data_IF_753328275957
#
_entry.id   IF_753328275957
#
_cell.length_a   1.000
_cell.length_b   1.000
_cell.length_c   1.000
_cell.angle_alpha   90.00
_cell.angle_beta   90.00
_cell.angle_gamma   90.00
#
_symmetry.space_group_name_H-M   'P 1'
#
loop_
_entity.id
_entity.type
_entity.pdbx_description
1 polymer ?
#
# COMPACT_ATOMS: atom_id res chain seq x y z
N UNK A 1 30.56 0.20 3.15
CA UNK A 1 30.17 1.44 1.51
C UNK A 1 31.59 1.43 0.99
N UNK A 2 32.72 1.56 1.24
CA UNK A 2 34.02 2.23 0.27
C UNK A 2 33.95 0.77 -0.62
N UNK A 3 34.19 -0.26 -0.21
CA UNK A 3 34.44 -1.53 -0.91
C UNK A 3 33.26 -2.02 -2.26
N UNK A 4 31.58 -2.07 -1.45
CA UNK A 4 30.48 -1.74 -2.15
C UNK A 4 31.04 -1.22 -3.61
N UNK A 5 31.41 0.69 -3.51
CA UNK A 5 31.25 1.28 -4.49
C UNK A 5 32.84 1.22 -5.29
N UNK A 6 33.60 0.69 -4.67
CA UNK A 6 34.75 0.53 -5.36
C UNK A 6 34.70 -1.05 -6.61
N UNK A 7 33.79 -1.97 -5.74
CA UNK A 7 33.34 -2.80 -6.32
C UNK A 7 32.51 -2.62 -7.49
N UNK A 8 31.51 -1.67 -7.73
CA UNK A 8 30.49 -1.63 -8.53
C UNK A 8 31.56 -0.76 -9.71
N UNK A 9 32.55 0.46 -9.48
CA UNK A 9 33.05 1.15 -10.54
C UNK A 9 33.78 0.53 -10.95
N UNK A 10 34.69 -0.71 -11.07
CA UNK A 10 35.34 -1.64 -11.41
C UNK A 10 34.63 -2.84 -12.73
N UNK A 11 33.41 -3.30 -11.77
CA UNK A 11 32.86 -4.19 -12.60
C UNK A 11 31.41 -3.83 -13.26
N UNK A 12 30.67 -3.02 -12.57
CA UNK A 12 29.59 -2.60 -13.29
C UNK A 12 29.51 -0.83 -13.73
N UNK A 13 30.52 -0.52 -14.29
CA UNK A 13 30.91 1.09 -14.49
C UNK A 13 29.54 1.74 -15.49
N UNK A 14 28.77 0.98 -16.32
CA UNK A 14 28.14 1.48 -16.93
C UNK A 14 26.82 1.46 -16.19
N UNK A 15 26.53 0.78 -15.10
CA UNK A 15 25.65 1.15 -13.98
C UNK A 15 25.34 2.16 -12.89
N UNK A 16 26.63 2.46 -12.58
CA UNK A 16 27.31 3.55 -12.28
C UNK A 16 27.41 4.79 -12.87
N UNK A 17 27.76 5.32 -13.98
CA UNK A 17 27.62 5.79 -15.27
C UNK A 17 25.99 6.49 -14.92
N UNK A 18 25.40 5.21 -15.62
CA UNK A 18 23.59 5.64 -15.66
C UNK A 18 23.05 6.25 -14.55
N UNK A 19 23.45 5.75 -13.15
CA UNK A 19 23.24 6.74 -11.82
C UNK A 19 23.59 8.00 -11.78
N UNK A 20 24.62 8.60 -12.28
CA UNK A 20 25.33 9.87 -12.53
C UNK A 20 24.46 10.86 -13.38
N UNK A 21 24.36 10.27 -14.62
CA UNK A 21 23.35 11.13 -15.81
C UNK A 21 21.98 10.80 -15.44
N UNK A 22 21.38 10.58 -13.77
CA UNK A 22 20.22 11.01 -13.77
C UNK A 22 20.17 12.54 -13.34
N UNK A 23 20.07 13.40 -14.29
CA UNK A 23 19.21 14.88 -14.37
C UNK A 23 18.16 14.02 -13.82
N UNK A 24 17.72 14.48 -12.29
CA UNK A 24 16.39 14.30 -12.12
C UNK A 24 15.27 15.20 -12.60
N UNK A 25 15.21 14.61 -13.84
CA UNK A 25 13.73 15.20 -14.90
C UNK A 25 12.43 15.13 -14.03
N UNK A 26 12.47 16.01 -13.61
CA UNK A 26 11.04 16.11 -12.90
C UNK A 26 9.86 15.16 -13.56
N UNK A 27 9.25 14.35 -13.18
CA UNK A 27 8.11 14.15 -13.74
C UNK A 27 6.89 14.31 -12.89
N UNK A 28 6.17 14.88 -13.39
CA UNK A 28 5.02 14.97 -13.17
C UNK A 28 3.55 13.88 -12.91
N UNK A 29 3.70 13.58 -11.69
CA UNK A 29 2.47 12.26 -11.80
C UNK A 29 1.20 13.04 -12.07
N UNK A 30 0.33 12.36 -13.07
CA UNK A 30 -1.32 13.15 -13.47
C UNK A 30 -1.99 12.22 -13.13
N UNK A 31 -3.18 12.56 -12.77
CA UNK A 31 -4.41 11.95 -12.51
C UNK A 31 -5.31 12.91 -12.73
N UNK A 32 -6.55 12.14 -13.27
CA UNK A 32 -7.78 13.12 -13.61
C UNK A 32 -8.40 13.40 -12.48
N UNK A 33 -8.38 12.81 -11.11
CA UNK A 33 -9.17 12.72 -9.96
C UNK A 33 -9.40 11.90 -9.03
N UNK A 34 -9.77 12.03 -7.95
CA UNK A 34 -10.00 11.13 -6.72
C UNK A 34 -10.77 9.77 -7.43
N UNK A 35 -9.98 8.62 -7.11
CA UNK A 35 -10.84 7.39 -7.43
C UNK A 35 -10.73 7.11 -8.97
N UNK A 36 -9.98 7.91 -9.58
CA UNK A 36 -9.80 7.61 -11.48
C UNK A 36 -8.48 6.20 -11.24
N UNK A 37 -7.32 6.10 -9.98
CA UNK A 37 -6.75 5.47 -9.72
C UNK A 37 -6.07 5.24 -8.85
N UNK A 38 -5.85 4.12 -8.40
CA UNK A 38 -5.27 3.65 -6.68
C UNK A 38 -4.07 2.83 -7.33
N UNK A 39 -3.06 3.51 -6.28
CA UNK A 39 -1.42 2.76 -6.19
C UNK A 39 -1.41 1.92 -5.10
N UNK A 40 -0.81 1.04 -5.49
CA UNK A 40 -0.97 -0.21 -4.43
C UNK A 40 0.55 -0.76 -4.38
N UNK A 41 0.98 -1.08 -3.26
CA UNK A 41 2.82 -1.75 -2.80
C UNK A 41 2.86 -2.54 -1.60
N UNK A 42 3.90 -2.90 -1.45
CA UNK A 42 3.85 -3.41 -0.36
C UNK A 42 5.87 -3.33 0.10
N UNK A 43 6.01 -3.65 1.51
CA UNK A 43 7.03 -3.48 1.84
C UNK A 43 7.80 -4.31 2.77
N UNK A 44 9.10 -5.12 2.18
CA UNK A 44 9.55 -6.25 2.63
C UNK A 44 10.52 -6.38 3.73
N UNK A 45 11.03 -5.17 4.34
CA UNK A 45 12.14 -5.04 5.24
C UNK A 45 11.82 -5.81 6.48
N UNK A 46 10.49 -5.97 6.98
CA UNK A 46 10.15 -6.33 8.78
C UNK A 46 9.89 -8.16 8.34
N UNK A 47 9.89 -8.62 6.65
CA UNK A 47 9.66 -9.85 6.53
C UNK A 47 10.94 -11.09 8.08
N UNK A 48 12.21 -10.36 8.17
CA UNK A 48 12.98 -11.01 9.14
C UNK A 48 12.13 -10.97 10.59
N UNK A 49 10.89 -10.33 10.90
CA UNK A 49 10.32 -11.02 12.25
C UNK A 49 9.46 -11.39 11.87
N UNK A 50 9.16 -11.79 10.44
CA UNK A 50 7.22 -12.30 10.25
C UNK A 50 6.87 -11.22 10.04
N UNK A 51 6.86 -9.79 9.43
CA UNK A 51 5.96 -8.76 9.32
C UNK A 51 6.06 -8.59 7.72
N UNK A 52 5.14 -8.34 7.23
CA UNK A 52 4.53 -7.18 5.85
C UNK A 52 4.05 -5.70 5.76
N UNK A 53 4.28 -4.95 5.02
CA UNK A 53 3.63 -3.84 5.32
C UNK A 53 2.90 -3.78 3.81
N UNK A 54 2.19 -3.22 3.71
CA UNK A 54 1.01 -3.03 2.46
C UNK A 54 0.30 -1.99 2.31
N UNK A 55 -0.23 -0.99 1.58
CA UNK A 55 -0.38 0.16 1.51
C UNK A 55 -1.25 0.80 0.00
N UNK A 56 -2.20 1.07 0.05
CA UNK A 56 -2.55 1.75 -0.71
C UNK A 56 -3.01 3.16 -1.18
N UNK A 57 -3.15 4.27 -1.96
CA UNK A 57 -2.43 5.43 -1.77
C UNK A 57 -3.34 5.87 -3.09
N UNK A 58 -4.54 6.66 -2.96
CA UNK A 58 -5.27 7.84 -3.85
C UNK A 58 -3.77 8.76 -4.31
N UNK A 59 -3.23 8.90 -5.62
CA UNK A 59 -2.05 9.62 -5.78
C UNK A 59 -3.03 10.86 -5.66
N UNK A 60 -3.99 11.47 -6.19
CA UNK A 60 -4.87 12.61 -5.97
C UNK A 60 -4.97 13.71 -4.68
N UNK A 61 -5.98 12.42 -4.24
CA UNK A 61 -5.89 13.72 -3.16
C UNK A 61 -4.51 13.45 -1.85
N UNK A 62 -4.14 12.47 -2.06
CA UNK A 62 -3.28 11.42 -1.62
C UNK A 62 -3.10 10.97 0.07
N UNK A 63 -4.28 10.71 -0.32
CA UNK A 63 -5.36 10.09 1.04
C UNK A 63 -4.57 8.26 0.77
N UNK A 64 -3.89 8.00 2.17
CA UNK A 64 -3.93 6.33 2.33
C UNK A 64 -5.28 5.89 2.68
N UNK A 65 -5.37 4.96 1.11
CA UNK A 65 -7.04 4.36 1.75
C UNK A 65 -6.25 3.07 2.84
N UNK A 66 -5.46 2.78 2.90
CA UNK A 66 -5.03 1.86 3.59
C UNK A 66 -3.69 1.50 3.84
N UNK A 67 -3.02 1.26 5.47
CA UNK A 67 -1.78 1.16 5.62
C UNK A 67 -2.11 0.07 6.23
N UNK A 68 -1.41 -1.61 6.06
CA UNK A 68 -1.98 -2.49 7.12
C UNK A 68 -0.81 -3.32 7.28
N UNK A 69 0.01 -4.14 8.37
CA UNK A 69 0.82 -5.00 9.13
C UNK A 69 0.26 -6.24 8.76
N UNK A 70 1.04 -7.23 8.16
CA UNK A 70 0.17 -8.57 8.34
C UNK A 70 1.74 -9.64 7.99
N UNK A 71 1.24 -11.17 8.06
CA UNK A 71 2.17 -12.02 7.81
C UNK A 71 2.52 -12.38 6.43
N UNK A 72 1.94 -11.72 5.97
CA UNK A 72 1.51 -12.63 3.94
C UNK A 72 1.98 -11.56 3.42
N UNK A 73 2.52 -11.58 2.18
CA UNK A 73 2.74 -10.49 0.55
C UNK A 73 1.50 -10.43 0.30
N UNK A 74 0.63 -11.30 0.16
CA UNK A 74 -0.67 -11.27 -0.90
C UNK A 74 -1.39 -9.99 -0.42
N UNK A 75 -1.07 -8.89 -1.83
CA UNK A 75 -1.71 -7.45 -1.84
C UNK A 75 -3.37 -7.33 -1.81
N UNK A 76 -3.98 -8.04 -2.39
CA UNK A 76 -5.46 -8.42 -3.19
C UNK A 76 -6.10 -8.75 -2.05
N UNK A 77 -5.65 -9.89 -1.07
CA UNK A 77 -6.28 -10.42 0.56
C UNK A 77 -6.20 -9.29 1.62
N UNK A 78 -4.76 -8.45 1.51
CA UNK A 78 -5.10 -7.22 1.60
C UNK A 78 -5.92 -6.27 1.87
N UNK A 79 -6.42 -5.75 0.45
CA UNK A 79 -7.04 -4.83 -0.36
C UNK A 79 -8.28 -5.59 0.79
N UNK A 80 -8.95 -6.99 0.36
CA UNK A 80 -10.00 -7.21 0.99
C UNK A 80 -10.13 -7.14 2.25
N UNK A 81 -9.09 -7.43 2.87
CA UNK A 81 -8.82 -7.39 4.56
C UNK A 81 -9.02 -5.84 5.13
N UNK A 82 -8.54 -5.07 4.31
CA UNK A 82 -8.55 -3.61 4.80
C UNK A 82 -9.52 -2.60 4.22
N UNK A 83 -10.24 -3.07 3.48
CA UNK A 83 -11.48 -2.52 3.11
C UNK A 83 -12.66 -3.51 3.48
N UNK A 84 -12.43 -3.76 4.38
CA UNK A 84 -13.32 -4.49 5.52
C UNK A 84 -14.70 -5.19 4.70
N UNK A 85 -14.71 -6.26 4.20
CA UNK A 85 -15.22 -6.58 3.52
C UNK A 85 -17.05 -6.31 3.73
N UNK A 86 -17.19 -5.65 4.73
CA UNK A 86 -18.48 -5.16 5.43
C UNK A 86 -18.97 -3.67 5.70
N UNK A 87 -17.75 -2.47 5.53
CA UNK A 87 -17.51 -1.46 5.83
C UNK A 87 -17.22 -0.11 4.86
N UNK A 88 -16.54 -0.48 4.00
CA UNK A 88 -15.97 0.61 2.56
C UNK A 88 -16.53 -0.12 1.27
N UNK A 89 -17.40 -1.27 1.09
CA UNK A 89 -17.78 -1.16 -0.40
C UNK A 89 -18.63 -0.30 -0.90
N UNK A 90 -18.46 1.25 -0.77
CA UNK A 90 -19.31 2.00 -0.90
C UNK A 90 -18.79 2.21 -2.66
N UNK A 91 -17.00 2.16 -2.75
CA UNK A 91 -16.92 2.76 -4.19
C UNK A 91 -15.32 1.76 -3.94
N UNK A 92 -15.07 1.81 -5.60
CA UNK A 92 -13.53 1.49 -6.00
C UNK A 92 -13.03 2.37 -6.79
N UNK A 93 -11.77 2.17 -7.09
CA UNK A 93 -11.02 2.85 -8.23
C UNK A 93 -12.10 2.87 -9.91
N UNK A 94 -11.52 3.33 -11.02
CA UNK A 94 -11.74 3.02 -12.15
C UNK A 94 -10.51 1.96 -12.49
N UNK A 95 -8.90 2.15 -11.95
CA UNK A 95 -7.81 1.39 -11.80
C UNK A 95 -7.34 0.75 -10.81
N UNK A 96 -6.27 -0.36 -10.73
CA UNK A 96 -5.11 -0.14 -9.68
C UNK A 96 -3.84 -0.06 -10.06
N UNK A 97 -2.96 0.29 -9.86
CA UNK A 97 -1.21 0.13 -9.96
C UNK A 97 -0.98 -0.52 -9.22
N UNK A 98 -0.01 -0.63 -9.50
CA UNK A 98 1.38 -1.58 -8.80
C UNK A 98 2.82 -1.88 -9.47
N UNK A 99 3.79 -2.35 -8.83
CA UNK A 99 5.02 -3.36 -9.71
C UNK A 99 4.37 -4.37 -9.94
N UNK A 100 5.09 -4.79 -11.12
CA UNK A 100 5.10 -6.01 -11.66
C UNK A 100 5.79 -7.12 -10.34
N UNK A 101 4.62 -8.05 -9.92
CA UNK A 101 4.59 -9.06 -8.50
C UNK A 101 3.82 -9.91 -9.16
N UNK A 102 3.81 -11.46 -8.98
CA UNK A 102 2.29 -12.01 -8.57
C UNK A 102 1.85 -12.25 -7.57
N UNK A 103 2.38 -11.46 -6.50
CA UNK A 103 1.31 -11.17 -5.28
C UNK A 103 -0.11 -9.93 -5.78
N UNK A 104 0.37 -9.34 -6.83
CA UNK A 104 -0.63 -8.64 -7.60
C UNK A 104 -1.48 -8.99 -8.34
N UNK A 105 -1.38 -10.30 -8.72
CA UNK A 105 -2.52 -11.35 -9.71
C UNK A 105 -3.63 -11.10 -9.56
N UNK A 106 -4.05 -11.72 -7.74
CA UNK A 106 -5.08 -11.33 -7.70
C UNK A 106 -6.07 -10.36 -7.43
N UNK A 107 -5.36 -8.59 -7.25
CA UNK A 107 -5.50 -7.66 -7.40
C UNK A 107 -6.10 -7.58 -8.27
N UNK A 108 -5.19 -7.54 -9.56
CA UNK A 108 -5.30 -7.16 -10.74
C UNK A 108 -6.87 -8.03 -11.67
N UNK A 109 -6.50 -9.41 -11.64
CA UNK A 109 -7.79 -9.95 -12.03
C UNK A 109 -8.95 -9.58 -11.39
N UNK A 110 -9.20 -9.76 -10.04
CA UNK A 110 -10.11 -9.46 -9.47
C UNK A 110 -10.80 -7.90 -9.48
N UNK A 111 -10.22 -7.24 -9.39
CA UNK A 111 -10.73 -5.64 -10.14
C UNK A 111 -11.14 -5.56 -11.16
N UNK A 112 -10.21 -6.50 -12.28
CA UNK A 112 -10.61 -6.35 -13.47
C UNK A 112 -12.12 -7.31 -13.48
N UNK A 113 -12.23 -8.47 -13.02
CA UNK A 113 -13.51 -9.16 -13.16
C UNK A 113 -14.70 -8.16 -12.77
N UNK A 114 -14.64 -7.39 -11.37
CA UNK A 114 -15.88 -6.84 -10.93
C UNK A 114 -15.69 -5.37 -11.67
N UNK A 115 -15.23 -4.62 -12.77
CA UNK A 115 -14.96 -3.47 -13.37
C UNK A 115 -15.71 -4.18 -14.34
N UNK A 116 -15.29 -5.55 -14.95
CA UNK A 116 -15.97 -5.61 -16.44
C UNK A 116 -17.64 -6.40 -16.28
N UNK A 117 -17.70 -7.04 -14.60
CA UNK A 117 -18.83 -7.05 -14.39
C UNK A 117 -20.12 -6.43 -14.60
N UNK A 118 -19.55 -4.89 -14.28
CA UNK A 118 -20.57 -3.55 -14.05
C UNK A 118 -20.63 -3.06 -15.66
N UNK A 119 -19.38 -2.80 -16.09
CA UNK A 119 -19.33 -2.23 -17.52
C UNK A 119 -18.80 -3.22 -18.21
N UNK A 120 -20.10 -3.57 -19.26
CA UNK A 120 -19.41 -4.50 -20.63
C UNK A 120 -18.48 -4.38 -21.48
N UNK A 121 -18.22 -3.28 -21.78
CA UNK A 121 -17.10 -2.44 -22.46
C UNK A 121 -16.02 -2.60 -22.35
N UNK A 122 -15.50 -2.98 -21.55
CA UNK A 122 -14.70 -3.27 -20.35
C UNK A 122 -14.15 -5.04 -20.93
N UNK A 123 -14.89 -5.87 -21.13
CA UNK A 123 -14.75 -7.15 -21.34
C UNK A 123 -13.41 -7.50 -22.29
N UNK A 124 -12.56 -8.28 -21.29
CA UNK A 124 -10.96 -8.66 -21.91
C UNK A 124 -9.93 -7.79 -22.00
N UNK A 125 -10.44 -5.84 -21.11
CA UNK A 125 -9.57 -5.50 -20.92
C UNK A 125 -9.03 -5.23 -19.39
N UNK A 126 -7.61 -4.98 -19.16
CA UNK A 126 -7.30 -5.15 -18.01
C UNK A 126 -7.40 -3.95 -17.04
N UNK A 127 -7.68 -4.21 -16.11
CA UNK A 127 -7.65 -2.63 -14.95
C UNK A 127 -7.02 -2.70 -13.83
N UNK A 128 -6.03 -2.86 -14.50
CA UNK A 128 -4.59 -2.85 -13.95
C UNK A 128 -3.66 -2.18 -14.47
N UNK A 129 -2.78 -1.25 -13.76
CA UNK A 129 -1.14 -0.65 -14.19
C UNK A 129 -0.52 -1.16 -13.93
N UNK A 130 0.49 -2.23 -14.62
CA UNK A 130 2.17 -2.62 -13.74
C UNK A 130 2.57 -1.39 -14.13
N UNK A 131 4.03 -1.04 -13.82
CA UNK A 131 4.65 0.25 -13.40
C UNK A 131 6.23 -0.36 -13.52
N UNK A 132 6.98 -0.53 -14.13
CA UNK A 132 8.15 -1.02 -14.81
C UNK A 132 8.87 -0.36 -13.86
N UNK A 133 10.28 -0.28 -13.71
CA UNK A 133 11.66 0.30 -13.72
C UNK A 133 11.26 1.70 -12.41
N UNK A 134 10.41 1.44 -11.23
CA UNK A 134 10.33 2.14 -10.39
C UNK A 134 9.47 3.34 -10.71
N UNK A 135 8.61 3.09 -11.40
CA UNK A 135 7.53 4.14 -12.15
C UNK A 135 6.17 3.94 -10.97
N UNK A 136 6.09 3.34 -9.62
CA UNK A 136 4.74 3.41 -8.69
C UNK A 136 5.55 4.46 -7.50
N UNK A 137 5.32 5.46 -8.44
CA UNK A 137 6.16 6.68 -7.28
C UNK A 137 5.45 6.90 -6.52
N UNK A 138 4.03 7.13 -6.01
CA UNK A 138 3.11 7.76 -5.37
C UNK A 138 2.98 6.57 -4.12
N UNK A 139 3.48 5.04 -3.97
CA UNK A 139 3.60 4.43 -3.06
C UNK A 139 5.15 4.71 -2.49
N UNK A 140 5.98 4.29 -3.79
CA UNK A 140 7.68 4.98 -2.75
C UNK A 140 7.53 6.46 -2.18
N UNK A 141 7.05 6.87 -2.18
CA UNK A 141 7.29 8.65 -1.23
C UNK A 141 6.33 7.93 -0.44
N UNK A 142 5.43 7.45 -0.22
CA UNK A 142 4.85 6.98 1.33
C UNK A 142 5.73 6.31 2.01
N UNK A 143 6.36 5.30 1.33
CA UNK A 143 7.53 4.61 2.27
C UNK A 143 8.39 5.42 2.88
N UNK A 144 8.79 6.57 1.59
CA UNK A 144 9.84 7.30 2.17
C UNK A 144 9.83 7.83 3.54
N UNK A 145 8.41 8.45 3.38
CA UNK A 145 7.75 9.41 4.71
C UNK A 145 7.54 8.57 5.97
N UNK A 146 7.11 7.53 5.58
CA UNK A 146 6.97 6.33 7.12
C UNK A 146 7.98 5.55 7.43
N UNK A 147 9.23 5.50 6.88
CA UNK A 147 10.53 5.33 7.47
C UNK A 147 11.03 6.50 7.62
N UNK A 148 11.00 7.49 7.61
CA UNK A 148 11.59 9.19 8.32
C UNK A 148 10.56 9.19 9.47
N UNK A 149 9.37 9.06 9.43
CA UNK A 149 8.48 9.27 10.46
C UNK A 149 8.15 8.62 11.55
N UNK A 150 8.29 7.24 11.39
CA UNK A 150 7.28 6.26 11.88
C UNK A 150 8.08 5.18 11.98
N UNK A 151 8.26 4.30 11.00
CA UNK A 151 8.97 2.67 11.50
C UNK A 151 10.15 2.73 12.22
N UNK A 152 11.05 3.75 12.22
CA UNK A 152 12.29 3.85 13.19
C UNK A 152 12.13 3.55 14.76
N UNK A 153 11.11 3.98 15.00
CA UNK A 153 10.77 4.06 16.52
C UNK A 153 10.17 2.52 16.42
N UNK A 154 9.32 2.20 16.05
CA UNK A 154 8.63 0.79 16.12
C UNK A 154 9.83 -0.17 16.07
N UNK A 155 10.62 -0.26 14.59
CA UNK A 155 11.64 -0.94 14.14
C UNK A 155 13.23 -1.19 15.31
N UNK A 156 12.79 -0.23 16.29
CA UNK A 156 13.83 -0.26 17.39
C UNK A 156 13.16 -1.01 18.62
N UNK A 157 11.96 -0.73 18.83
CA UNK A 157 11.30 -1.44 20.30
C UNK A 157 11.30 -3.42 19.47
N UNK A 158 10.81 -3.43 18.35
CA UNK A 158 10.99 -4.69 17.69
C UNK A 158 12.80 -5.53 17.93
N UNK A 159 12.91 -4.91 17.42
CA UNK A 159 14.59 -5.21 17.58
C UNK A 159 15.42 -5.24 18.60
N UNK A 160 15.29 -4.69 19.27
CA UNK A 160 15.83 -4.68 20.85
C UNK A 160 14.71 -5.11 21.76
N UNK A 161 14.23 -6.45 21.79
CA UNK A 161 13.28 -6.79 22.80
C UNK A 161 13.21 -7.24 24.38
N UNK A 162 14.73 -6.86 24.92
CA UNK A 162 15.67 -7.00 26.00
C UNK A 162 16.16 -8.66 26.18
N UNK A 163 17.03 -8.56 27.19
CA UNK A 163 17.79 -10.18 27.19
C UNK A 163 17.29 -11.09 27.72
N UNK A 164 15.86 -10.88 28.15
CA UNK A 164 14.41 -12.15 28.62
C UNK A 164 13.71 -12.82 27.28
N UNK A 165 13.70 -12.18 26.30
CA UNK A 165 12.88 -12.12 25.57
C UNK A 165 13.50 -13.11 24.58
N UNK A 166 12.42 -14.14 24.22
CA UNK A 166 12.91 -15.49 23.17
C UNK A 166 12.02 -15.69 22.24
N UNK A 167 12.53 -14.81 21.25
CA UNK A 167 11.81 -14.97 19.99
C UNK A 167 12.33 -15.37 18.72
N UNK A 168 11.91 -16.09 18.12
CA UNK A 168 12.15 -16.61 16.61
C UNK A 168 11.18 -17.03 15.84
N UNK A 169 10.92 -16.20 14.68
CA UNK A 169 9.72 -16.17 13.56
C UNK A 169 9.40 -17.84 13.31
N UNK A 170 10.89 -18.58 13.09
CA UNK A 170 10.68 -20.04 12.57
C UNK A 170 10.15 -20.64 13.77
N UNK A 171 10.13 -20.66 15.24
CA UNK A 171 9.13 -21.18 15.82
C UNK A 171 8.25 -20.98 16.21
N UNK A 172 7.28 -22.04 15.64
CA UNK A 172 5.84 -21.96 15.63
C UNK A 172 5.43 -21.09 16.47
N UNK A 173 5.14 -21.81 18.08
CA UNK A 173 4.89 -21.50 19.16
C UNK A 173 5.01 -19.63 19.56
N UNK A 174 6.51 -18.96 19.21
CA UNK A 174 6.87 -17.95 19.48
C UNK A 174 6.18 -17.03 18.12
N UNK A 175 5.93 -17.35 17.33
CA UNK A 175 5.15 -16.71 16.14
C UNK A 175 4.24 -16.36 16.26
N UNK A 176 3.39 -17.63 16.38
CA UNK A 176 2.27 -17.35 16.92
C UNK A 176 1.47 -16.03 18.11
N UNK A 177 2.38 -16.58 19.00
CA UNK A 177 2.49 -15.39 20.36
C UNK A 177 2.27 -13.83 19.76
N UNK A 178 3.90 -13.72 18.77
CA UNK A 178 4.27 -12.29 18.16
C UNK A 178 3.14 -12.08 17.20
N UNK A 179 2.21 -12.80 16.69
CA UNK A 179 1.85 -12.53 15.84
C UNK A 179 0.23 -11.93 16.40
N UNK A 180 -0.18 -12.83 17.47
CA UNK A 180 -1.35 -12.57 18.16
C UNK A 180 -1.28 -10.64 19.19
N UNK A 181 0.29 -10.70 19.67
CA UNK A 181 0.50 -9.42 20.62
C UNK A 181 0.84 -8.38 19.57
N UNK A 182 1.64 -8.85 18.69
CA UNK A 182 2.15 -7.34 18.04
C UNK A 182 1.76 -7.33 16.63
N UNK A 183 0.86 -7.75 15.69
CA UNK A 183 0.17 -7.30 14.64
C UNK A 183 -1.07 -5.97 15.07
N UNK A 184 -1.76 -6.55 16.22
CA UNK A 184 -2.79 -5.34 16.80
C UNK A 184 -2.14 -4.08 16.85
N UNK A 185 -0.80 -4.37 18.08
CA UNK A 185 -0.55 -3.41 18.26
C UNK A 185 0.08 -1.97 17.18
N UNK A 186 1.02 -3.08 16.28
CA UNK A 186 1.44 -2.53 15.48
C UNK A 186 0.74 -2.08 14.36
N UNK A 187 -0.41 -2.32 13.90
CA UNK A 187 -1.68 -1.45 13.47
C UNK A 187 -2.24 -0.33 13.71
N UNK A 188 -2.21 -0.77 15.32
CA UNK A 188 -2.96 0.81 15.59
C UNK A 188 -1.91 1.82 15.68
N UNK A 189 -0.65 1.30 15.87
CA UNK A 189 0.36 2.64 15.25
C UNK A 189 0.20 3.05 14.04
N UNK A 190 -0.25 2.02 13.11
CA UNK A 190 0.01 2.23 11.58
C UNK A 190 -1.30 3.05 11.57
N UNK A 191 -2.87 3.13 11.87
CA UNK A 191 -3.83 3.51 12.04
C UNK A 191 -3.63 5.02 12.35
N UNK A 192 -3.14 4.85 14.03
CA UNK A 192 -2.84 6.39 14.14
C UNK A 192 -2.08 7.66 13.29
N UNK A 193 -1.16 6.86 12.88
CA UNK A 193 -0.64 7.27 11.85
C UNK A 193 -0.67 7.93 10.57
N UNK A 194 -1.55 6.94 9.97
CA UNK A 194 -2.96 7.55 8.72
C UNK A 194 -3.64 8.40 9.14
N UNK A 195 -4.36 8.41 10.39
CA UNK A 195 -5.58 9.43 10.77
C UNK A 195 -4.63 10.74 10.29
N UNK A 196 -3.19 10.83 11.42
CA UNK A 196 -2.95 12.18 11.37
C UNK A 196 -2.42 12.54 10.33
N UNK A 197 -1.92 11.59 9.42
CA UNK A 197 -1.04 11.68 7.75
C UNK A 197 -2.41 12.55 7.00
N UNK A 198 -3.58 11.96 7.16
CA UNK A 198 -5.07 12.16 6.05
C UNK A 198 -5.94 13.53 6.77
N UNK A 199 -5.66 13.61 7.91
CA UNK A 199 -6.49 14.90 8.47
C UNK A 199 -5.61 15.97 8.36
N UNK A 200 -4.21 15.90 8.27
CA UNK A 200 -2.62 17.00 8.56
C UNK A 200 -2.52 17.98 7.28
N UNK A 201 -3.01 18.83 6.88
CA UNK A 201 -2.86 20.04 5.70
C UNK A 201 -0.91 20.03 5.51
N UNK A 202 -0.83 19.37 4.33
CA UNK A 202 0.47 19.13 3.95
C UNK A 202 0.88 20.96 4.05
N UNK A 203 2.55 21.30 3.55
CA UNK A 203 3.17 22.28 3.23
C UNK A 203 2.82 22.39 1.71
N UNK A 204 1.72 22.99 0.79
CA UNK A 204 2.09 23.76 0.25
C UNK A 204 3.38 23.78 -0.67
N UNK A 205 3.21 22.91 -1.68
CA UNK A 205 4.41 22.99 -2.89
C UNK A 205 4.22 23.70 -4.07
N UNK A 206 4.92 24.42 -4.48
CA UNK A 206 4.58 25.88 -5.87
C UNK A 206 4.56 25.15 -6.78
N UNK A 207 5.02 23.95 -6.76
CA UNK A 207 5.56 22.92 -8.03
C UNK A 207 4.49 21.71 -8.14
N UNK A 208 3.78 21.80 -7.15
CA UNK A 208 2.49 20.75 -7.44
C UNK A 208 1.43 20.96 -7.67
N UNK A 209 0.90 20.38 -9.20
CA UNK A 209 -0.39 20.61 -9.76
C UNK A 209 -1.38 19.49 -8.92
N UNK A 210 -0.88 18.86 -8.04
CA UNK A 210 -2.46 18.27 -7.70
C UNK A 210 -2.91 19.07 -6.50
N UNK A 211 -3.98 19.07 -6.25
CA UNK A 211 -4.67 19.55 -4.70
C UNK A 211 -3.92 19.97 -4.06
N UNK A 212 -4.38 20.60 -2.79
CA UNK A 212 -3.70 21.56 -1.18
C UNK A 212 -4.77 21.57 -0.43
N UNK A 213 -4.72 20.63 0.46
CA UNK A 213 -5.02 20.09 1.08
C UNK A 213 -4.70 19.11 2.34
N UNK A 214 -5.27 19.01 3.72
CA UNK A 214 -5.74 17.25 3.84
C UNK A 214 -6.12 16.57 2.87
N UNK A 215 -5.68 15.33 3.20
CA UNK A 215 -6.07 14.49 2.18
C UNK A 215 -7.18 13.50 2.49
N UNK A 216 -7.85 13.93 3.64
CA UNK A 216 -9.49 13.47 3.94
C UNK A 216 -10.06 14.44 3.32
N UNK A 217 -10.10 15.83 3.34
CA UNK A 217 -11.02 16.70 3.23
C UNK A 217 -10.92 17.06 1.26
N UNK A 218 -9.84 16.73 0.85
CA UNK A 218 -10.33 16.61 -0.88
C UNK A 218 -10.82 15.43 -1.23
N UNK A 219 -10.52 14.39 -0.64
CA UNK A 219 -11.29 13.07 -1.23
C UNK A 219 -12.70 12.89 -0.69
N UNK A 220 -13.14 13.18 0.48
CA UNK A 220 -14.80 13.97 1.01
C UNK A 220 -15.57 14.80 0.00
N UNK A 221 -14.45 16.09 0.02
CA UNK A 221 -15.53 17.36 -0.65
C UNK A 221 -14.14 17.74 -1.93
N UNK A 222 -14.34 16.43 -2.94
CA UNK A 222 -13.69 16.89 -4.22
C UNK A 222 -13.78 18.47 -5.23
N UNK A 223 -15.14 18.55 -4.94
CA UNK A 223 -15.76 19.63 -5.87
C UNK A 223 -15.17 20.74 -5.19
N UNK A 224 -14.69 21.47 -3.89
CA UNK A 224 -14.25 22.27 -3.05
C UNK A 224 -12.97 22.65 -3.50
N UNK A 225 -12.09 21.61 -4.01
CA UNK A 225 -10.86 21.89 -4.24
C UNK A 225 -10.83 21.57 -6.08
N UNK A 226 -12.02 21.32 -6.88
CA UNK A 226 -12.15 21.52 -8.42
C UNK A 226 -11.55 20.67 -8.91
N UNK A 227 -11.73 19.07 -8.17
CA UNK A 227 -11.09 18.00 -8.46
C UNK A 227 -12.38 17.07 -8.82
N UNK A 228 -12.18 15.85 -9.92
CA UNK A 228 -13.11 15.22 -10.21
C UNK A 228 -13.70 13.95 -9.25
N UNK A 229 -14.27 13.29 -8.80
CA UNK A 229 -15.04 12.10 -8.35
C UNK A 229 -14.84 11.13 -9.48
N UNK A 230 -14.07 9.72 -9.24
CA UNK A 230 -14.36 8.82 -10.54
C UNK A 230 -15.17 7.36 -9.66
N UNK A 231 -15.49 7.06 -8.42
CA UNK A 231 -15.73 6.48 -7.72
C UNK A 231 -16.96 5.54 -8.35
N UNK A 232 -16.51 4.28 -8.75
CA UNK A 232 -17.36 3.72 -9.24
C UNK A 232 -18.51 2.74 -7.69
N UNK A 233 -19.73 2.74 -8.00
CA UNK A 233 -20.18 2.37 -6.63
C UNK A 233 -20.60 0.91 -7.27
N UNK A 234 -20.10 -0.09 -6.11
CA UNK A 234 -21.01 -1.20 -6.52
C UNK A 234 -21.72 -1.63 -5.41
N UNK A 235 -22.73 -2.54 -4.94
CA UNK A 235 -23.47 -3.45 -4.23
C UNK A 235 -22.43 -4.48 -3.58
N UNK A 236 -22.45 -4.42 -2.15
CA UNK A 236 -21.48 -5.59 -2.10
C UNK A 236 -21.93 -6.76 -1.99
N UNK A 237 -23.19 -6.56 -1.72
CA UNK A 237 -23.89 -8.23 -1.75
C UNK A 237 -24.12 -8.84 -3.30
N UNK A 238 -23.75 -8.01 -4.31
CA UNK A 238 -23.89 -8.66 -5.71
C UNK A 238 -23.20 -9.81 -5.47
N UNK A 239 -23.70 -11.00 -6.74
CA UNK A 239 -22.88 -12.14 -6.98
C UNK A 239 -22.02 -11.58 -7.57
N UNK A 240 -21.71 -11.03 -8.28
CA UNK A 240 -20.28 -10.41 -9.10
C UNK A 240 -18.92 -10.23 -8.17
N UNK A 241 -19.30 -9.39 -6.84
CA UNK A 241 -18.80 -9.15 -5.68
C UNK A 241 -18.34 -10.65 -5.21
N UNK A 242 -19.26 -11.22 -4.72
CA UNK A 242 -19.07 -12.91 -4.13
C UNK A 242 -18.10 -13.60 -5.17
N UNK A 243 -18.36 -13.84 -5.97
CA UNK A 243 -17.57 -14.65 -7.52
C UNK A 243 -16.08 -14.57 -7.02
N UNK A 244 -16.02 -12.77 -7.30
CA UNK A 244 -14.85 -12.22 -7.49
C UNK A 244 -13.97 -12.63 -6.22
N UNK A 245 -14.39 -11.99 -4.77
CA UNK A 245 -14.07 -12.91 -3.31
C UNK A 245 -13.85 -14.43 -3.64
N UNK A 246 -14.81 -15.52 -3.88
CA UNK A 246 -14.38 -16.92 -3.82
C UNK A 246 -13.44 -16.90 -5.30
N UNK A 247 -13.08 -16.46 -6.27
CA UNK A 247 -12.08 -16.09 -7.11
C UNK A 247 -10.28 -16.03 -6.63
N UNK A 248 -10.70 -14.85 -6.25
CA UNK A 248 -9.45 -14.41 -6.19
C UNK A 248 -9.20 -13.58 -4.65
N UNK A 249 -9.87 -14.16 -3.85
CA UNK A 249 -9.54 -14.02 -2.30
C UNK A 249 -10.95 -14.84 -1.42
N UNK A 250 -10.60 -15.85 -1.37
CA UNK A 250 -11.58 -17.03 -0.74
C UNK A 250 -11.84 -16.20 0.54
N UNK A 251 -13.35 -15.98 1.07
CA UNK A 251 -13.42 -15.73 2.63
C UNK A 251 -13.15 -16.93 3.58
N UNK A 252 -13.07 -17.91 3.56
CA UNK A 252 -12.67 -18.75 4.16
C UNK A 252 -11.01 -19.00 4.45
N UNK A 253 -9.94 -18.59 3.56
CA UNK A 253 -8.57 -18.89 3.29
C UNK A 253 -8.03 -18.59 4.93
N UNK A 254 -6.97 -19.62 5.62
CA UNK A 254 -6.97 -19.02 6.34
C UNK A 254 -6.07 -17.79 6.91
N UNK A 255 -5.61 -17.38 5.82
CA UNK A 255 -4.59 -16.00 5.69
C UNK A 255 -5.35 -14.80 6.05
N UNK A 256 -6.84 -14.71 6.38
CA UNK A 256 -7.41 -13.59 6.50
C UNK A 256 -7.72 -13.81 8.28
N UNK A 257 -7.30 -15.51 8.74
CA UNK A 257 -6.64 -15.47 10.32
C UNK A 257 -5.68 -14.93 11.01
N UNK A 258 -5.64 -14.28 12.02
CA UNK A 258 -4.66 -13.37 12.60
C UNK A 258 -3.29 -14.93 13.11
N UNK A 259 -4.24 -15.65 13.76
CA UNK A 259 -4.09 -17.15 14.21
C UNK A 259 -4.97 -17.93 14.29
N UNK A 260 -4.76 -19.90 13.98
CA UNK A 260 -5.25 -20.63 14.14
C UNK A 260 -6.61 -20.46 15.15
N UNK A 261 -7.91 -20.42 14.91
CA UNK A 261 -8.86 -20.30 15.70
C UNK A 261 -8.88 -20.71 16.82
N UNK A 262 -8.22 -22.09 17.60
CA UNK A 262 -7.83 -22.65 18.44
C UNK A 262 -6.96 -22.20 19.22
N UNK A 263 -6.60 -21.38 18.56
CA UNK A 263 -5.08 -20.85 19.21
C UNK A 263 -5.23 -19.35 19.55
N UNK A 264 -6.33 -18.36 18.72
CA UNK A 264 -7.01 -17.66 19.24
C UNK A 264 -8.24 -17.86 20.57
N UNK A 265 -7.95 -18.84 20.60
CA UNK A 265 -9.19 -18.91 21.62
C UNK A 265 -8.77 -19.50 23.04
N UNK A 266 -7.46 -20.00 23.35
CA UNK A 266 -6.18 -19.91 24.86
C UNK A 266 -5.52 -18.93 24.36
N UNK A 267 -4.95 -18.10 23.12
CA UNK A 267 -4.67 -16.70 23.53
C UNK A 267 -5.64 -15.71 24.73
N UNK A 268 -6.19 -15.84 23.85
CA UNK A 268 -7.27 -14.80 24.92
C UNK A 268 -8.08 -15.34 26.07
N UNK A 269 -7.64 -16.36 26.26
CA UNK A 269 -8.05 -16.34 27.84
C UNK A 269 -6.42 -16.66 28.60
N UNK A 270 -5.73 -16.58 27.90
CA UNK A 270 -4.50 -16.44 28.91
C UNK A 270 -3.76 -14.76 28.73
N UNK A 271 -4.79 -14.26 27.88
CA UNK A 271 -4.76 -12.51 27.77
C UNK A 271 -5.51 -12.11 29.21
N UNK A 272 -6.48 -12.83 29.56
CA UNK A 272 -7.59 -12.53 30.31
C UNK A 272 -7.10 -12.60 31.48
N UNK A 273 -5.89 -14.32 31.83
CA UNK A 273 -5.43 -14.27 32.84
C UNK A 273 -4.14 -13.61 33.31
N UNK A 274 -3.79 -13.06 32.55
CA UNK A 274 -2.76 -12.25 32.78
C UNK A 274 -2.96 -10.64 33.13
N UNK A 275 -4.40 -10.48 33.36
CA UNK A 275 -5.12 -9.16 33.65
C UNK A 275 -5.55 -8.42 32.37
N UNK A 276 -5.46 -9.16 31.00
CA UNK A 276 -5.51 -7.85 29.92
C UNK A 276 -4.55 -6.52 29.79
N UNK A 277 -3.54 -6.71 30.10
CA UNK A 277 -2.29 -5.75 30.13
C UNK A 277 -2.62 -4.82 28.95
N UNK A 278 -2.28 -3.83 29.11
CA UNK A 278 -2.40 -2.23 28.12
C UNK A 278 -1.27 -2.94 26.86
N UNK A 279 -1.32 -2.88 25.76
CA UNK A 279 -0.05 -3.41 24.85
C UNK A 279 0.37 -1.78 24.30
N UNK A 280 1.18 -1.45 24.65
CA UNK A 280 2.04 -0.32 23.76
C UNK A 280 3.31 -0.40 23.88
N UNK A 281 4.52 0.86 23.64
CA UNK A 281 5.47 0.72 23.27
C UNK A 281 6.15 -0.05 24.67
N UNK A 282 6.27 0.21 25.82
CA UNK A 282 6.86 -0.29 26.72
C UNK A 282 6.38 -1.27 27.26
N UNK A 283 4.98 -2.10 26.60
CA UNK A 283 4.95 -3.35 27.64
C UNK A 283 4.60 -4.36 26.22
N UNK A 284 4.62 -4.12 25.18
CA UNK A 284 4.45 -5.49 23.91
C UNK A 284 4.84 -6.67 24.26
N UNK A 285 6.47 -6.74 24.80
CA UNK A 285 7.36 -7.43 25.17
C UNK A 285 7.17 -8.03 26.13
N UNK A 286 7.04 -7.48 27.34
CA UNK A 286 6.42 -7.96 28.76
C UNK A 286 5.25 -8.49 28.56
N UNK A 287 4.06 -8.30 27.45
CA UNK A 287 2.76 -9.13 28.08
C UNK A 287 2.94 -10.30 26.37
N UNK A 288 4.08 -10.32 25.66
CA UNK A 288 4.50 -11.40 24.74
C UNK A 288 5.24 -12.27 25.54
N UNK A 289 5.94 -12.20 26.60
CA UNK A 289 6.67 -12.72 27.16
C UNK A 289 5.56 -13.73 28.11
N UNK A 290 4.83 -12.93 29.02
CA UNK A 290 3.38 -13.87 29.72
C UNK A 290 2.71 -14.67 29.15
N UNK A 291 2.51 -13.90 27.92
CA UNK A 291 1.63 -15.10 26.58
C UNK A 291 2.63 -16.84 26.61
N UNK A 292 3.57 -16.34 25.94
CA UNK A 292 4.67 -17.72 25.68
C UNK A 292 5.01 -18.42 27.44
N UNK A 293 5.13 -17.63 28.40
CA UNK A 293 5.02 -18.66 29.23
C UNK A 293 3.83 -19.36 29.75
N UNK A 294 2.73 -18.94 30.03
CA UNK A 294 1.36 -19.50 29.94
C UNK A 294 1.65 -20.34 28.79
N UNK A 295 1.68 -20.27 27.68
CA UNK A 295 1.54 -21.49 26.36
C UNK A 295 2.88 -22.37 26.98
N UNK A 296 3.59 -21.93 27.18
CA UNK A 296 4.91 -23.07 27.88
C UNK A 296 4.80 -24.08 29.10
N UNK A 297 4.16 -23.38 30.01
CA UNK A 297 3.58 -24.32 31.35
C UNK A 297 2.10 -25.17 30.89
N UNK A 298 1.55 -24.61 29.66
CA UNK A 298 0.92 -25.60 29.24
C UNK A 298 0.76 -26.95 27.63
N UNK A 299 1.76 -27.65 28.11
CA UNK A 299 2.90 -28.33 27.20
C UNK A 299 1.85 -29.23 26.88
N UNK A 300 0.61 -29.77 27.15
CA UNK A 300 -0.04 -30.98 26.38
C UNK A 300 -0.94 -29.74 25.28
N UNK A 301 -1.37 -28.91 25.62
CA UNK A 301 -2.19 -28.12 24.76
C UNK A 301 -0.65 -27.82 22.97
N UNK A 302 0.09 -27.69 23.31
CA UNK A 302 1.32 -27.59 22.16
C UNK A 302 1.06 -28.47 20.97
N UNK A 303 1.03 -29.85 21.93
CA UNK A 303 0.85 -30.86 20.58
C UNK A 303 -0.27 -31.53 19.90
N UNK A 304 -1.35 -30.39 20.47
CA UNK A 304 -2.64 -30.67 19.87
C UNK A 304 -2.89 -29.47 18.48
N UNK A 305 -2.18 -27.95 18.75
CA UNK A 305 -2.66 -27.14 18.02
C UNK A 305 -1.43 -27.57 16.60
N UNK A 306 -2.01 -27.13 15.76
CA UNK A 306 -1.22 -27.24 14.02
C UNK A 306 -0.31 -25.64 14.68
N UNK A 307 0.40 -25.72 14.66
CA UNK A 307 1.52 -24.33 14.73
C UNK A 307 2.21 -24.23 13.47
N UNK A 308 2.15 -22.99 12.74
CA UNK A 308 3.59 -23.23 11.64
C UNK A 308 4.03 -21.56 11.83
N UNK A 309 5.31 -21.87 11.94
CA UNK A 309 6.82 -20.74 12.45
C UNK A 309 6.16 -19.73 10.96
N UNK A 310 6.64 -18.64 10.96
CA UNK A 310 7.18 -17.64 9.69
C UNK A 310 7.43 -18.36 8.39
N UNK A 311 6.87 -18.20 7.07
CA UNK A 311 7.36 -18.85 6.00
C UNK A 311 7.02 -17.99 5.05
N UNK A 312 7.77 -17.58 3.92
CA UNK A 312 7.55 -16.64 3.04
C UNK A 312 6.66 -17.58 2.18
N UNK A 313 5.46 -17.09 2.19
CA UNK A 313 4.25 -17.92 1.37
C UNK A 313 4.09 -17.41 0.04
N UNK A 314 5.19 -16.78 -0.89
CA UNK A 314 5.19 -16.36 -1.86
C UNK A 314 5.03 -17.28 -2.91
N UNK A 315 5.57 -18.16 -3.04
CA UNK A 315 5.96 -19.76 -3.90
C UNK A 315 4.37 -20.36 -3.84
N UNK A 316 4.67 -20.45 -2.70
CA UNK A 316 3.09 -21.47 -2.15
C UNK A 316 1.82 -21.02 -2.71
N UNK A 317 1.40 -19.48 -2.67
CA UNK A 317 0.80 -18.64 -2.84
C UNK A 317 0.55 -18.89 -4.66
N UNK A 318 1.40 -18.87 -5.23
CA UNK A 318 1.14 -18.52 -6.75
C UNK A 318 1.04 -19.81 -6.91
N UNK A 319 1.63 -21.14 -6.60
CA UNK A 319 1.35 -22.33 -6.98
C UNK A 319 -0.43 -22.75 -6.61
N UNK A 320 -0.83 -22.32 -5.25
CA UNK A 320 -2.44 -22.46 -5.37
C UNK A 320 -2.97 -21.78 -6.28
N UNK A 321 -2.75 -20.29 -6.76
CA UNK A 321 -3.41 -19.57 -7.38
C UNK A 321 -3.72 -20.35 -8.71
N UNK A 322 -2.73 -20.77 -9.37
CA UNK A 322 -2.41 -21.43 -10.69
C UNK A 322 -3.31 -22.73 -10.48
N UNK A 323 -2.97 -23.32 -9.58
CA UNK A 323 -3.78 -24.81 -9.37
C UNK A 323 -5.28 -24.58 -9.51
N UNK A 324 -5.87 -23.57 -8.44
CA UNK A 324 -7.09 -23.23 -8.08
C UNK A 324 -7.60 -22.54 -9.46
N UNK A 325 -7.16 -21.76 -10.29
CA UNK A 325 -7.73 -20.99 -11.69
C UNK A 325 -7.45 -22.34 -12.80
N UNK A 326 -6.30 -22.56 -13.13
CA UNK A 326 -5.68 -23.51 -13.72
C UNK A 326 -5.10 -22.23 -15.21
N UNK A 327 -4.13 -21.48 -14.49
CA UNK A 327 -3.81 -20.63 -14.92
C UNK A 327 -1.93 -20.47 -14.96
N UNK A 328 -1.76 -19.37 -16.03
CA UNK A 328 0.43 -19.68 -15.69
C UNK A 328 -0.21 -17.97 -14.91
N UNK A 329 1.03 -18.01 -13.65
CA UNK A 329 0.73 -17.09 -13.35
C UNK A 329 2.64 -16.27 -13.35
N UNK A 330 2.53 -15.00 -14.29
CA UNK A 330 3.72 -14.66 -14.31
C UNK A 330 4.11 -13.05 -13.59
N UNK A 331 4.75 -12.11 -13.56
CA UNK A 331 5.14 -11.00 -12.92
C UNK A 331 3.86 -9.84 -13.50
N UNK A 332 3.20 -10.06 -14.83
CA UNK A 332 2.22 -9.43 -15.22
C UNK A 332 0.85 -10.60 -15.89
N UNK A 333 -0.14 -9.81 -16.12
CA UNK A 333 -1.42 -10.52 -17.27
C UNK A 333 -1.06 -10.21 -17.99
N UNK A 334 -1.10 -11.38 -19.20
CA UNK A 334 -0.75 -11.52 -20.16
C UNK A 334 -2.07 -11.88 -21.12
N UNK A 335 -3.15 -12.34 -20.33
CA UNK A 335 -4.71 -12.82 -20.84
C UNK A 335 -5.20 -11.86 -21.50
N UNK A 336 -5.28 -10.31 -20.63
CA UNK A 336 -6.26 -9.66 -21.39
C UNK A 336 -5.49 -8.31 -21.57
N UNK A 337 -5.96 -7.71 -22.27
CA UNK A 337 -5.51 -6.58 -22.97
C UNK A 337 -5.33 -5.12 -22.08
N UNK A 338 -3.89 -4.71 -21.94
CA UNK A 338 -3.88 -3.42 -21.50
C UNK A 338 -4.32 -2.44 -21.86
N UNK A 339 -4.51 -1.55 -20.78
CA UNK A 339 -5.14 0.11 -21.18
C UNK A 339 -4.36 0.61 -22.00
N UNK A 340 -5.26 1.77 -22.92
CA UNK A 340 -4.34 2.30 -23.83
C UNK A 340 -3.05 3.26 -22.61
N UNK A 341 -1.74 3.76 -23.68
CA UNK A 341 -1.07 4.32 -23.06
C UNK A 341 -1.13 5.68 -23.59
N UNK A 342 -1.05 6.95 -23.55
CA UNK A 342 -0.26 7.73 -24.16
C UNK A 342 1.19 8.10 -23.46
N UNK A 343 2.16 8.10 -24.43
CA UNK A 343 3.25 7.96 -24.12
C UNK A 343 4.02 9.83 -23.98
N UNK A 344 3.01 10.70 -24.20
CA UNK A 344 2.79 11.86 -24.71
C UNK A 344 2.51 12.71 -23.30
N UNK A 345 1.21 12.22 -22.94
CA UNK A 345 0.47 12.89 -22.05
C UNK A 345 1.03 12.28 -20.37
N UNK A 346 1.55 11.22 -20.38
CA UNK A 346 2.18 10.83 -18.91
C UNK A 346 1.02 10.25 -18.02
N UNK A 347 -0.38 9.87 -18.80
CA UNK A 347 -1.26 10.27 -17.67
C UNK A 347 -1.63 8.48 -17.47
N UNK A 348 -1.99 7.99 -16.43
CA UNK A 348 -1.54 6.90 -15.89
C UNK A 348 -2.93 6.38 -15.73
N UNK A 349 -4.29 6.94 -15.24
CA UNK A 349 -5.79 6.64 -14.76
C UNK A 349 -6.34 6.30 -15.79
N UNK A 350 -7.62 5.51 -15.53
CA UNK A 350 -8.58 4.99 -16.34
C UNK A 350 -9.48 5.82 -17.02
N UNK A 351 -9.32 6.76 -16.73
CA UNK A 351 -10.60 7.79 -17.63
C UNK A 351 -10.17 7.77 -19.54
N UNK A 352 -10.99 7.53 -20.24
CA UNK A 352 -11.71 7.12 -21.45
C UNK A 352 -10.33 6.14 -21.93
N UNK A 353 -10.57 4.67 -21.01
CA UNK A 353 -9.87 3.70 -21.71
C UNK A 353 -7.82 3.99 -21.52
N UNK A 354 -7.84 4.91 -20.41
CA UNK A 354 -6.47 4.93 -20.12
C UNK A 354 -5.83 6.25 -20.68
N UNK A 355 -6.62 6.95 -21.90
CA UNK A 355 -6.72 8.27 -22.60
C UNK A 355 -6.34 9.23 -22.03
N UNK A 356 -7.01 9.60 -21.07
CA UNK A 356 -7.62 10.90 -20.40
C UNK A 356 -8.60 11.69 -20.08
N UNK A 357 -9.00 12.72 -19.44
CA UNK A 357 -9.90 13.31 -20.36
C UNK A 357 -9.85 13.87 -21.58
N UNK A 358 -10.85 14.42 -22.57
CA UNK A 358 -10.72 15.12 -23.49
C UNK A 358 -9.79 16.85 -23.17
N UNK A 359 -8.78 17.34 -23.12
CA UNK A 359 -8.36 18.31 -22.61
C UNK A 359 -8.60 19.20 -23.95
N UNK A 360 -8.96 20.08 -24.16
CA UNK A 360 -9.32 20.96 -24.92
C UNK A 360 -7.58 21.55 -25.05
N UNK A 361 -6.82 22.26 -26.22
CA UNK A 361 -5.35 22.06 -25.80
C UNK A 361 -4.96 23.27 -25.28
N UNK A 362 -5.81 24.09 -24.78
CA UNK A 362 -6.15 25.43 -23.92
C UNK A 362 -5.19 24.74 -22.60
N UNK A 363 -5.85 23.73 -22.24
CA UNK A 363 -5.01 23.36 -20.81
C UNK A 363 -4.15 22.46 -20.47
N UNK A 364 -3.33 21.71 -21.70
CA UNK A 364 -1.94 21.30 -21.42
C UNK A 364 -1.00 22.16 -21.49
N UNK A 365 -1.12 23.39 -21.88
CA UNK A 365 0.09 24.36 -21.58
C UNK A 365 -0.58 25.06 -20.44
N UNK A 366 -0.02 24.60 -19.17
CA UNK A 366 0.00 25.68 -17.80
C UNK A 366 1.24 26.20 -17.84
N UNK A 367 1.94 26.44 -18.92
CA UNK A 367 2.53 27.84 -19.33
C UNK A 367 1.43 29.24 -18.90
N UNK A 368 1.63 29.41 -17.61
CA UNK A 368 0.95 30.77 -17.43
C UNK A 368 2.21 31.85 -18.19
N UNK A 369 1.84 32.08 -18.98
CA UNK A 369 2.31 33.73 -19.67
C UNK A 369 2.37 34.75 -18.95
N UNK A 370 3.28 35.23 -17.88
CA UNK A 370 3.18 36.66 -17.14
C UNK A 370 3.67 37.29 -17.84
N UNK A 371 2.26 38.14 -18.12
CA UNK A 371 2.41 39.57 -18.82
C UNK A 371 3.74 40.30 -17.64
N UNK A 372 4.89 40.64 -18.50
CA UNK A 372 5.82 41.43 -17.76
C UNK A 372 5.27 42.89 -17.44
N UNK A 373 4.85 42.96 -16.10
CA UNK A 373 4.36 44.06 -15.89
C UNK A 373 5.68 44.89 -14.85
N UNK A 374 6.67 45.10 -15.92
CA UNK A 374 7.82 46.45 -15.61
C UNK A 374 7.73 47.56 -16.03
N UNK A 375 7.20 48.24 -15.91
CA UNK A 375 7.10 49.85 -15.99
C UNK A 375 6.07 50.91 -14.78
N UNK A 376 7.38 51.22 -14.20
CA UNK A 376 7.29 52.31 -13.47
C UNK A 376 7.50 52.81 -12.36
N UNK A 377 9.43 52.82 -12.16
CA UNK A 377 9.12 54.05 -10.92
C UNK A 377 11.11 53.88 -11.75
N UNK A 378 10.91 54.42 -12.54
CA UNK A 378 12.15 55.67 -12.43
C UNK A 378 11.58 57.46 -12.43
N UNK A 379 11.98 57.89 -11.16
CA UNK A 379 12.04 59.25 -11.55
C UNK A 379 12.12 59.73 -10.01
N UNK A 380 13.03 60.12 -8.93
CA UNK A 380 13.12 61.26 -8.34
C UNK A 380 14.61 61.27 -8.40
N UNK A 381 14.75 62.47 -8.91
CA UNK A 381 16.09 63.36 -8.50
C UNK A 381 15.94 64.77 -8.75
N UNK A 382 15.76 65.56 -7.43
CA UNK A 382 15.67 66.61 -6.87
C UNK A 382 15.82 66.98 -5.63
N UNK A 383 16.81 67.48 -5.56
CA UNK A 383 17.35 68.24 -4.38
C UNK A 383 16.47 69.70 -3.50
N UNK A 384 15.93 69.65 -2.79
CA UNK A 384 16.34 71.12 -1.53
C UNK A 384 16.24 70.82 -0.36
N UNK A 385 17.30 71.66 0.56
CA UNK A 385 17.12 72.18 2.11
C UNK A 385 17.80 70.17 2.85
#
# INVERSE_FOLDING_TARGET
RKVIRDYMHQYEPELVKQRLHRRFKRRRFWAAGINDMLCVDQHDKLKYLGLALHTGIDPMSGKLKWLKVWSTINSMQIYCSSCSLALCFIDIPLITQSDPGPENFCLAKGHSYIRQSLDPNLQGLLQHRYMKDKNNIPPEIVWSNIRRNLTPGLENILANPGPHVDYSPQNPLQYNVFKWVVIPWFQRQLDDYVELRNSTKRRAQKNKILPHGPPDDIDEHPDSYGVLDFKVIIDPDASYIQEAEQLYAPPDHPIFELVPAEFDYWASNYFQQIGSPEINHDTVWDVYVQMLQKFRNNSRLLTTLELHGFHDDRDDFVKEVQDALNVQIGNQIQDMEPLLFDEEGLYMGGVQGGLGPDIDEDLADGVVRFSSDDADSENDSGSDN
#
